data_IF_670263840690
#
_entry.id   IF_670263840690
#
_cell.length_a   1.000
_cell.length_b   1.000
_cell.length_c   1.000
_cell.angle_alpha   90.00
_cell.angle_beta   90.00
_cell.angle_gamma   90.00
#
_symmetry.space_group_name_H-M   'P 1'
#
loop_
_entity.id
_entity.type
_entity.pdbx_description
1 polymer ?
#
# COMPACT_ATOMS: atom_id res chain seq x y z
N UNK A 1 -9.35 -9.55 19.47
CA UNK A 1 -10.34 -10.78 19.58
C UNK A 1 -11.77 -10.85 19.83
N UNK A 2 -12.42 -9.91 20.77
CA UNK A 2 -13.85 -10.31 20.88
C UNK A 2 -14.54 -9.16 19.70
N UNK A 3 -13.83 -7.87 19.40
CA UNK A 3 -14.18 -6.72 18.23
C UNK A 3 -14.63 -7.71 17.24
N UNK A 4 -13.30 -8.27 16.50
CA UNK A 4 -13.38 -8.90 14.93
C UNK A 4 -14.69 -9.85 15.37
N UNK A 5 -14.32 -11.09 16.00
CA UNK A 5 -15.63 -11.95 16.01
C UNK A 5 -17.05 -11.25 16.31
N UNK A 6 -17.44 -10.35 17.02
CA UNK A 6 -18.62 -9.88 17.03
C UNK A 6 -18.75 -9.18 15.38
N UNK A 7 -17.71 -8.52 14.82
CA UNK A 7 -17.64 -7.76 13.42
C UNK A 7 -18.07 -9.17 12.58
N UNK A 8 -17.50 -10.79 12.60
CA UNK A 8 -17.76 -11.86 11.78
C UNK A 8 -19.27 -12.08 11.85
N UNK A 9 -20.18 -11.60 12.54
CA UNK A 9 -21.48 -11.93 12.82
C UNK A 9 -22.46 -11.00 12.31
N UNK A 10 -21.75 -10.02 11.27
CA UNK A 10 -22.49 -8.91 10.45
C UNK A 10 -21.79 -8.77 9.07
N UNK A 11 -20.73 -9.25 8.87
CA UNK A 11 -20.05 -8.88 7.86
C UNK A 11 -19.32 -10.07 6.88
N UNK A 12 -19.36 -10.60 5.73
CA UNK A 12 -18.71 -11.59 4.95
C UNK A 12 -17.44 -10.79 4.15
N UNK A 13 -16.39 -11.73 4.36
CA UNK A 13 -15.02 -11.33 3.05
C UNK A 13 -15.19 -12.38 2.29
N UNK A 14 -15.02 -12.23 1.09
CA UNK A 14 -15.03 -12.77 0.18
C UNK A 14 -13.53 -12.66 -0.33
N UNK A 15 -12.28 -13.66 -0.01
CA UNK A 15 -10.75 -13.53 -0.32
C UNK A 15 -10.27 -13.50 -1.36
N UNK A 16 -11.00 -14.00 -2.41
CA UNK A 16 -10.69 -14.28 -3.92
C UNK A 16 -10.81 -12.38 -4.84
N UNK A 17 -12.46 -11.94 -4.68
CA UNK A 17 -12.80 -10.58 -4.62
C UNK A 17 -12.28 -9.64 -4.12
N UNK A 18 -11.81 -9.71 -2.76
CA UNK A 18 -11.93 -8.20 -1.78
C UNK A 18 -12.54 -7.91 -1.04
N UNK A 19 -14.01 -8.83 -1.38
CA UNK A 19 -15.29 -7.82 -1.03
C UNK A 19 -15.51 -8.36 -0.06
N UNK A 20 -16.07 -7.05 0.80
CA UNK A 20 -17.43 -7.64 2.28
C UNK A 20 -18.64 -7.04 1.77
N UNK A 21 -19.13 -7.93 2.30
CA UNK A 21 -20.96 -7.47 2.06
C UNK A 21 -21.48 -7.97 3.55
N UNK A 22 -22.71 -7.11 3.87
CA UNK A 22 -23.72 -7.11 5.04
C UNK A 22 -24.27 -8.63 5.74
N UNK A 23 -24.06 -9.29 6.29
CA UNK A 23 -24.81 -10.60 5.81
C UNK A 23 -26.65 -10.34 6.75
N UNK A 24 -26.87 -9.26 7.80
CA UNK A 24 -27.94 -8.83 7.77
C UNK A 24 -28.27 -7.03 7.51
N UNK A 25 -29.41 -6.82 7.68
CA UNK A 25 -29.94 -5.56 7.72
C UNK A 25 -29.33 -5.10 8.93
N UNK A 26 -28.65 -3.65 8.42
CA UNK A 26 -28.18 -2.49 9.29
C UNK A 26 -28.18 -1.25 8.94
N UNK A 27 -29.32 -0.89 9.68
CA UNK A 27 -29.63 0.94 9.02
C UNK A 27 -29.96 1.16 8.17
N UNK A 28 -29.16 1.42 6.98
CA UNK A 28 -29.90 1.86 5.60
C UNK A 28 -29.43 0.57 4.38
N UNK A 29 -28.66 -0.08 5.15
CA UNK A 29 -27.86 -1.44 4.18
C UNK A 29 -28.77 -2.15 4.54
N UNK A 30 -28.72 -3.08 3.36
CA UNK A 30 -29.06 -4.33 3.65
C UNK A 30 -28.51 -5.64 3.91
N UNK A 31 -28.75 -6.99 3.83
CA UNK A 31 -27.93 -8.13 3.68
C UNK A 31 -27.39 -8.10 2.34
N UNK A 32 -26.39 -8.40 1.95
CA UNK A 32 -26.00 -8.52 0.73
C UNK A 32 -25.10 -7.45 0.19
N UNK A 33 -25.67 -5.77 0.62
CA UNK A 33 -25.02 -5.00 0.42
C UNK A 33 -23.50 -4.47 0.53
N UNK A 34 -22.90 -4.56 -0.11
CA UNK A 34 -21.76 -4.00 -0.08
C UNK A 34 -21.00 -3.30 1.03
N UNK A 35 -20.17 -3.42 1.67
CA UNK A 35 -19.65 -2.80 2.72
C UNK A 35 -18.37 -1.59 2.98
N UNK A 36 -18.87 -0.43 3.35
CA UNK A 36 -18.22 0.51 3.58
C UNK A 36 -17.86 1.71 2.21
N UNK A 37 -17.23 2.90 2.45
CA UNK A 37 -16.83 3.42 1.60
C UNK A 37 -15.39 3.94 1.06
N UNK A 38 -14.85 4.66 0.07
CA UNK A 38 -13.26 4.30 -0.25
C UNK A 38 -13.42 6.26 0.23
N UNK A 39 -12.53 5.90 0.78
CA UNK A 39 -11.93 7.60 1.14
C UNK A 39 -11.05 8.27 0.09
N UNK A 40 -10.33 9.79 0.75
CA UNK A 40 -9.67 10.26 0.16
C UNK A 40 -8.51 9.58 0.14
N UNK A 41 -7.90 8.76 0.18
CA UNK A 41 -6.60 8.05 0.04
C UNK A 41 -6.89 6.78 -0.82
N UNK A 42 -7.83 6.39 -1.25
CA UNK A 42 -8.62 5.40 -2.03
C UNK A 42 -8.96 4.07 -1.31
N UNK A 43 -8.63 4.12 0.07
CA UNK A 43 -8.79 2.90 0.86
C UNK A 43 -10.46 2.32 1.65
N UNK A 44 -10.66 1.72 1.37
CA UNK A 44 -12.13 0.98 1.87
C UNK A 44 -12.48 1.25 3.40
N UNK A 45 -12.97 2.07 3.67
CA UNK A 45 -13.56 2.31 5.58
C UNK A 45 -14.64 2.08 5.52
N UNK A 46 -15.23 1.27 7.07
CA UNK A 46 -16.29 1.06 7.18
C UNK A 46 -16.18 1.52 8.67
N UNK A 47 -17.41 2.15 9.63
CA UNK A 47 -17.79 2.41 10.92
C UNK A 47 -18.64 0.97 11.25
N UNK A 48 -17.95 0.77 12.83
CA UNK A 48 -18.08 -0.27 13.39
C UNK A 48 -18.55 -0.25 14.77
N UNK A 49 -19.34 -0.56 15.61
CA UNK A 49 -19.74 -0.11 16.88
C UNK A 49 -18.35 1.16 17.50
N UNK A 50 -18.93 2.13 16.14
CA UNK A 50 -18.05 3.51 17.08
C UNK A 50 -16.83 3.83 16.15
N UNK A 51 -16.21 2.57 15.86
CA UNK A 51 -14.86 2.59 15.24
C UNK A 51 -14.54 2.78 13.96
N UNK A 52 -13.57 3.48 13.78
CA UNK A 52 -13.24 3.77 11.94
C UNK A 52 -12.46 2.27 11.99
N UNK A 53 -12.20 1.57 10.59
CA UNK A 53 -12.08 0.52 10.34
C UNK A 53 -11.52 0.33 8.77
N UNK A 54 -10.52 -0.06 8.46
CA UNK A 54 -9.80 -0.32 7.29
C UNK A 54 -10.20 -1.55 6.91
N UNK A 55 -10.52 -1.81 6.07
CA UNK A 55 -11.14 -3.07 5.27
C UNK A 55 -9.97 -4.26 4.88
N UNK A 56 -9.43 -3.42 4.36
CA UNK A 56 -7.74 -3.74 4.04
C UNK A 56 -6.84 -4.68 5.28
N UNK A 57 -7.09 -4.21 6.35
CA UNK A 57 -6.40 -4.90 7.85
C UNK A 57 -7.65 -5.60 8.52
N UNK A 58 -8.69 -5.66 8.49
CA UNK A 58 -9.97 -6.23 8.45
C UNK A 58 -9.89 -7.48 7.81
N UNK A 59 -9.33 -7.49 6.52
CA UNK A 59 -9.52 -8.77 5.59
C UNK A 59 -8.27 -9.68 6.00
N UNK A 60 -7.60 -8.81 6.34
CA UNK A 60 -6.05 -9.20 6.88
C UNK A 60 -6.41 -10.73 7.91
N UNK A 61 -6.56 -9.76 9.10
CA UNK A 61 -7.50 -10.30 10.29
C UNK A 61 -8.08 -11.46 10.42
N UNK A 62 -9.00 -11.41 9.54
CA UNK A 62 -10.10 -12.43 9.52
C UNK A 62 -9.25 -13.85 8.86
N UNK A 63 -8.29 -13.71 8.01
CA UNK A 63 -7.96 -14.83 7.58
C UNK A 63 -6.55 -15.23 8.01
N UNK A 64 -5.45 -13.92 8.81
CA UNK A 64 -4.14 -14.34 9.25
C UNK A 64 -4.11 -14.19 10.92
N UNK A 65 -5.41 -13.90 11.33
CA UNK A 65 -4.74 -13.09 12.24
C UNK A 65 -4.49 -12.28 12.51
N UNK A 66 -4.01 -11.28 13.91
CA UNK A 66 -3.59 -10.06 14.05
C UNK A 66 -2.65 -9.71 13.74
N UNK A 67 -2.54 -8.06 13.16
CA UNK A 67 -1.46 -7.89 13.09
C UNK A 67 -0.30 -7.56 13.61
N UNK A 68 0.72 -8.05 13.57
CA UNK A 68 1.83 -7.93 14.67
C UNK A 68 2.41 -6.83 14.96
N UNK A 69 2.73 -6.04 15.82
CA UNK A 69 3.60 -4.50 16.45
C UNK A 69 4.42 -4.61 15.32
N UNK A 70 4.50 -3.07 15.07
CA UNK A 70 5.82 -3.22 14.00
C UNK A 70 5.42 -3.29 12.40
N UNK A 71 3.98 -3.79 12.08
CA UNK A 71 3.83 -4.21 11.08
C UNK A 71 2.71 -3.37 10.60
N UNK A 72 2.29 -3.10 9.45
CA UNK A 72 1.34 -2.58 8.97
C UNK A 72 0.27 -3.52 7.74
N UNK A 73 -0.46 -3.73 7.20
CA UNK A 73 -1.02 -4.42 6.25
C UNK A 73 -1.19 -3.46 4.96
N UNK A 74 0.19 -4.08 3.32
CA UNK A 74 0.23 -2.97 2.56
C UNK A 74 -0.42 -4.02 1.19
N UNK A 75 -0.63 -3.10 0.44
CA UNK A 75 -1.25 -3.17 -1.12
C UNK A 75 -0.18 -4.01 -2.04
N UNK A 76 0.53 -4.70 -2.32
CA UNK A 76 1.08 -5.51 -3.21
C UNK A 76 1.17 -4.51 -4.67
N UNK A 77 -0.22 -4.45 -5.06
CA UNK A 77 -0.38 -3.68 -6.20
C UNK A 77 -0.01 -1.84 -6.18
N UNK A 78 0.00 -1.20 -4.93
CA UNK A 78 -0.13 -0.49 -4.79
C UNK A 78 -1.45 0.49 -5.25
N UNK A 79 -2.52 -0.01 -5.21
CA UNK A 79 -4.55 -0.19 -5.28
C UNK A 79 -4.91 -0.01 -3.66
N UNK A 80 -5.05 0.98 -3.57
CA UNK A 80 -6.16 0.95 -1.91
C UNK A 80 -6.93 -0.11 -2.07
N UNK A 81 -7.73 0.12 -3.15
CA UNK A 81 -8.81 -0.45 -2.76
C UNK A 81 -9.11 -1.90 -3.39
N UNK A 82 -7.85 -2.85 -3.71
CA UNK A 82 -7.64 -3.96 -4.08
C UNK A 82 -7.23 -4.86 -2.81
N UNK A 83 -8.61 -5.11 -1.55
CA UNK A 83 -8.58 -6.17 -1.12
C UNK A 83 -8.36 -7.72 -1.35
N UNK A 84 -8.34 -7.89 -2.12
CA UNK A 84 -8.04 -9.52 -2.70
C UNK A 84 -6.74 -9.94 -1.66
N UNK A 85 -7.32 -10.91 -0.75
CA UNK A 85 -6.21 -11.84 -0.01
C UNK A 85 -4.79 -11.92 -0.81
N UNK A 86 -4.75 -12.21 -1.66
CA UNK A 86 -3.58 -12.75 -2.17
C UNK A 86 -2.71 -11.18 -2.27
N UNK A 87 -3.05 -10.14 -2.96
CA UNK A 87 -2.79 -8.77 -3.22
C UNK A 87 -2.04 -8.27 -1.55
N UNK A 88 -2.41 -8.49 -0.71
CA UNK A 88 -2.51 -8.31 0.95
C UNK A 88 -0.83 -8.52 1.36
N UNK A 89 0.06 -7.94 2.38
CA UNK A 89 0.94 -8.39 2.51
C UNK A 89 1.48 -7.63 4.00
N UNK A 90 2.26 -8.24 4.80
CA UNK A 90 2.84 -7.64 5.88
C UNK A 90 3.78 -6.70 5.72
N UNK A 91 3.77 -5.53 5.58
CA UNK A 91 5.13 -4.88 5.74
C UNK A 91 5.73 -3.77 7.08
N UNK A 92 6.78 -3.37 7.38
CA UNK A 92 6.76 -2.55 8.26
C UNK A 92 6.71 -1.18 7.30
N UNK A 93 6.56 -0.26 7.93
CA UNK A 93 6.39 1.31 7.99
C UNK A 93 7.56 1.53 6.97
N UNK A 94 8.87 1.20 6.75
CA UNK A 94 9.70 2.01 6.13
C UNK A 94 9.47 1.08 4.42
N UNK A 95 9.10 -0.16 3.93
CA UNK A 95 8.56 -1.21 2.91
C UNK A 95 7.66 -0.31 2.29
N UNK A 96 6.19 -0.12 3.58
CA UNK A 96 5.11 0.27 2.86
C UNK A 96 5.62 1.97 1.98
N UNK A 97 6.38 2.79 2.70
CA UNK A 97 6.78 3.82 1.98
C UNK A 97 7.46 3.46 0.65
N UNK A 98 8.24 2.35 0.58
CA UNK A 98 8.73 1.74 -0.57
C UNK A 98 7.91 1.49 -2.12
N UNK A 99 6.71 0.90 -1.21
CA UNK A 99 5.43 1.02 -2.26
C UNK A 99 4.57 1.82 -2.63
N UNK A 100 5.07 2.99 -2.37
CA UNK A 100 4.26 3.92 -2.45
C UNK A 100 4.01 5.01 -4.08
N UNK A 101 3.57 5.14 -4.30
CA UNK A 101 3.17 5.98 -5.81
C UNK A 101 4.75 7.06 -5.77
N UNK A 102 5.00 7.01 -6.87
CA UNK A 102 5.82 8.72 -7.34
C UNK A 102 5.35 9.74 -6.85
N UNK A 103 6.06 10.39 -6.15
CA UNK A 103 5.24 12.01 -5.68
C UNK A 103 4.97 12.72 -6.72
N UNK A 104 4.00 13.37 -7.16
CA UNK A 104 3.83 14.71 -8.17
C UNK A 104 4.63 15.31 -8.71
N UNK A 105 5.10 15.70 -7.28
CA UNK A 105 6.34 16.62 -7.30
C UNK A 105 7.58 16.53 -8.21
N UNK A 106 7.59 15.02 -8.59
CA UNK A 106 9.06 14.78 -9.10
C UNK A 106 8.77 14.68 -10.71
N UNK A 107 9.63 15.65 -10.80
CA UNK A 107 9.39 16.65 -12.30
C UNK A 107 10.20 15.98 -13.46
N UNK A 108 11.34 14.76 -13.06
CA UNK A 108 11.86 13.46 -13.52
C UNK A 108 11.01 12.53 -14.79
N UNK A 109 9.93 12.41 -13.99
CA UNK A 109 9.22 11.50 -14.06
C UNK A 109 9.60 10.11 -13.82
N UNK A 110 10.71 10.10 -12.95
CA UNK A 110 11.08 8.64 -12.53
C UNK A 110 11.18 8.14 -11.23
N UNK A 111 10.77 7.21 -10.56
CA UNK A 111 11.02 7.39 -9.14
C UNK A 111 12.38 7.26 -8.74
N UNK A 112 13.27 8.08 -7.70
CA UNK A 112 14.00 7.85 -7.13
C UNK A 112 15.53 8.65 -7.74
N UNK A 113 15.05 9.15 -9.61
CA UNK A 113 15.72 9.90 -10.33
C UNK A 113 15.48 11.52 -9.61
N UNK A 114 16.01 12.99 -9.44
CA UNK A 114 15.87 14.10 -9.73
C UNK A 114 16.89 14.71 -10.01
N UNK A 115 16.85 16.01 -10.70
CA UNK A 115 18.17 16.46 -11.04
C UNK A 115 18.41 17.26 -10.38
N UNK A 116 20.12 17.40 -10.16
CA UNK A 116 20.96 17.97 -9.60
C UNK A 116 21.75 19.11 -9.88
N UNK A 117 21.15 19.97 -9.49
CA UNK A 117 21.38 21.33 -10.18
C UNK A 117 22.93 22.05 -9.71
N UNK A 118 23.81 21.46 -9.40
CA UNK A 118 25.19 21.59 -8.75
C UNK A 118 25.78 20.51 -9.22
N UNK A 119 25.84 19.16 -9.95
CA UNK A 119 26.19 18.54 -11.26
C UNK A 119 25.80 18.90 -12.60
N UNK A 120 24.45 19.92 -13.02
CA UNK A 120 24.36 20.43 -14.50
C UNK A 120 23.49 18.46 -14.40
N UNK A 121 23.49 17.26 -13.57
CA UNK A 121 22.97 15.69 -13.90
C UNK A 121 22.08 15.49 -13.17
N UNK A 122 21.29 14.39 -14.03
CA UNK A 122 20.50 13.58 -13.05
C UNK A 122 20.82 12.51 -11.92
N UNK A 123 20.36 12.99 -11.05
CA UNK A 123 20.88 11.98 -9.58
C UNK A 123 20.09 11.14 -9.62
N UNK A 124 20.82 9.74 -9.71
CA UNK A 124 20.16 8.31 -8.70
C UNK A 124 20.23 8.20 -7.33
N UNK A 125 19.28 8.54 -6.49
CA UNK A 125 18.90 7.95 -5.40
C UNK A 125 17.81 7.65 -4.94
N UNK A 126 18.08 5.98 -4.36
CA UNK A 126 16.86 5.44 -3.59
C UNK A 126 17.24 5.52 -2.03
N UNK A 127 16.08 5.39 -0.94
CA UNK A 127 16.01 5.31 0.63
C UNK A 127 15.72 4.24 0.81
N UNK A 128 16.15 3.36 1.98
CA UNK A 128 15.82 2.22 2.58
C UNK A 128 16.29 2.74 3.92
N UNK A 129 15.16 2.31 5.12
CA UNK A 129 15.62 2.54 6.64
C UNK A 129 16.50 3.85 6.71
N UNK A 130 16.11 4.98 6.35
CA UNK A 130 16.81 6.45 6.39
C UNK A 130 17.66 6.24 5.87
N UNK A 131 18.57 5.15 4.99
CA UNK A 131 19.63 5.08 4.68
C UNK A 131 19.83 5.49 2.82
N UNK A 132 20.15 6.58 2.57
CA UNK A 132 20.17 6.95 1.12
C UNK A 132 21.57 6.15 0.22
N UNK A 133 21.12 5.46 -0.80
CA UNK A 133 21.64 4.46 -1.60
C UNK A 133 22.10 5.15 -2.91
N UNK A 134 23.25 5.79 -2.81
CA UNK A 134 23.45 6.63 -4.16
C UNK A 134 23.62 5.66 -5.21
N UNK A 135 22.87 5.60 -6.17
CA UNK A 135 23.51 5.30 -8.16
C UNK A 135 24.01 5.90 -8.66
N UNK A 136 24.86 7.20 -8.34
CA UNK A 136 25.92 7.81 -9.16
C UNK A 136 24.60 9.01 -10.44
N UNK A 137 25.68 9.43 -11.23
CA UNK A 137 24.90 11.02 -12.08
C UNK A 137 25.12 10.42 -13.36
N UNK A 138 23.93 10.98 -13.86
CA UNK A 138 23.40 10.80 -15.48
C UNK A 138 23.74 11.73 -16.33
N UNK A 139 23.64 11.66 -17.60
CA UNK A 139 23.45 13.09 -18.85
C UNK A 139 22.17 12.72 -18.74
N UNK A 140 21.45 11.65 -19.34
CA UNK A 140 19.92 11.84 -19.87
C UNK A 140 19.42 10.99 -18.51
N UNK A 141 18.15 11.24 -18.64
CA UNK A 141 16.86 11.10 -17.61
C UNK A 141 16.72 9.10 -17.99
N UNK A 142 16.83 8.38 -19.37
CA UNK A 142 16.92 7.52 -19.86
C UNK A 142 17.68 6.35 -19.42
N UNK A 143 19.19 7.11 -19.11
CA UNK A 143 20.33 6.12 -18.17
C UNK A 143 20.29 6.49 -16.72
N UNK A 144 19.58 7.36 -15.77
CA UNK A 144 19.06 7.15 -14.87
C UNK A 144 18.15 6.50 -14.50
N UNK A 145 17.28 6.29 -15.33
CA UNK A 145 16.08 5.38 -15.25
C UNK A 145 16.64 3.80 -15.34
N UNK A 146 17.34 3.50 -16.07
CA UNK A 146 17.41 1.80 -15.95
C UNK A 146 18.23 1.66 -14.95
N UNK A 147 19.32 2.75 -14.11
CA UNK A 147 20.00 2.64 -13.13
C UNK A 147 19.20 2.99 -11.93
N UNK A 148 17.89 3.25 -11.70
CA UNK A 148 17.15 3.53 -10.28
C UNK A 148 16.42 2.41 -10.57
N UNK A 149 16.22 1.56 -12.28
CA UNK A 149 15.37 0.22 -11.81
C UNK A 149 16.07 -0.81 -10.69
N UNK A 150 17.34 -0.69 -11.57
CA UNK A 150 18.40 -1.72 -11.01
C UNK A 150 18.92 -1.65 -9.35
N UNK A 151 19.36 -0.28 -9.30
CA UNK A 151 19.38 -0.25 -8.02
C UNK A 151 18.01 -0.01 -6.84
N UNK A 152 17.05 -0.07 -7.63
CA UNK A 152 15.71 -0.17 -6.60
C UNK A 152 15.49 -1.94 -6.49
N UNK A 153 15.61 -2.81 -7.41
CA UNK A 153 15.61 -4.19 -7.30
C UNK A 153 16.74 -4.69 -5.92
N UNK A 154 17.49 -4.02 -6.00
CA UNK A 154 18.29 -4.51 -5.21
C UNK A 154 18.38 -4.31 -4.20
N UNK A 155 18.08 -2.80 -3.49
CA UNK A 155 17.65 -2.65 -1.81
C UNK A 155 16.54 -2.78 -1.66
N UNK A 156 15.52 -2.72 -2.55
CA UNK A 156 13.92 -3.05 -2.09
C UNK A 156 13.27 -4.71 -2.17
N UNK A 157 14.22 -5.32 -3.11
CA UNK A 157 13.90 -6.63 -3.34
C UNK A 157 12.05 -6.67 -3.38
N UNK A 158 11.80 -7.34 -3.13
CA UNK A 158 10.03 -7.75 -3.25
C UNK A 158 8.85 -6.56 -3.08
N UNK A 159 9.54 -5.12 -2.20
CA UNK A 159 8.62 -4.27 -2.28
C UNK A 159 9.29 -3.11 -3.59
N UNK A 160 10.42 -3.76 -4.42
CA UNK A 160 10.21 -2.57 -5.57
C UNK A 160 9.36 -2.15 -6.38
N UNK A 161 8.86 -0.65 -6.24
CA UNK A 161 7.72 -0.49 -6.93
C UNK A 161 8.32 0.35 -8.22
N UNK A 162 8.27 -0.03 -9.67
CA UNK A 162 9.02 1.05 -10.75
C UNK A 162 8.40 1.61 -11.24
N UNK A 163 6.70 2.07 -11.47
CA UNK A 163 5.78 3.07 -11.36
C UNK A 163 5.62 4.38 -10.34
#
# INVERSE_FOLDING_TARGET
MAHLDRLKQFVSYDPETGCFRWLRNKARAKAGDEVGWIDEFGHRRMKFDGKMLLLHVVAWEMHNGPVPEGLEVDHRDGNPANNVLTNLRLATRSQNMQNMKMRASNKSGVKGVNWNKNHGKFQVQICLDRKKHHGGYFDTVEEAAVRARELRAQVHRDFARHA
#
